data_IF_812308588140
#
_entry.id   IF_812308588140
#
_cell.length_a   1.000
_cell.length_b   1.000
_cell.length_c   1.000
_cell.angle_alpha   90.00
_cell.angle_beta   90.00
_cell.angle_gamma   90.00
#
_symmetry.space_group_name_H-M   'P 1'
#
loop_
_entity.id
_entity.type
_entity.pdbx_description
1 polymer ?
#
# COMPACT_ATOMS: atom_id res chain seq x y z
N UNK A 1 22.92 40.79 -4.13
CA UNK A 1 22.39 41.59 -3.48
C UNK A 1 20.80 40.97 -2.87
N UNK A 2 20.51 40.19 -1.51
CA UNK A 2 19.83 39.76 -1.07
C UNK A 2 17.90 40.39 -1.34
N UNK A 3 17.27 39.65 -1.16
CA UNK A 3 16.02 40.06 -0.31
C UNK A 3 15.16 39.37 -0.11
N UNK A 4 15.54 38.04 1.09
CA UNK A 4 14.63 37.28 1.74
C UNK A 4 13.42 38.16 1.98
N UNK A 5 12.07 36.83 1.78
CA UNK A 5 10.86 37.07 2.26
C UNK A 5 10.23 35.68 2.69
N UNK A 6 10.28 34.90 3.73
CA UNK A 6 9.99 34.10 4.62
C UNK A 6 8.78 35.45 5.06
N UNK A 7 7.50 34.47 4.76
CA UNK A 7 6.29 35.29 4.87
C UNK A 7 4.94 34.78 4.64
N UNK A 8 4.87 33.77 3.71
CA UNK A 8 3.23 33.90 3.32
C UNK A 8 3.30 32.29 3.15
N UNK A 9 2.82 31.44 3.66
CA UNK A 9 1.74 30.65 3.99
C UNK A 9 1.39 30.67 5.04
N UNK A 10 0.31 30.44 5.76
CA UNK A 10 -0.32 29.73 7.27
C UNK A 10 -1.27 28.44 6.25
N UNK A 11 -1.02 27.94 7.66
CA UNK A 11 -1.72 26.24 7.89
C UNK A 11 -1.61 25.24 6.69
N UNK A 12 -1.35 24.14 7.58
CA UNK A 12 -2.12 22.86 7.36
C UNK A 12 -2.67 22.43 5.67
N UNK A 13 -1.76 21.39 5.06
CA UNK A 13 -2.58 20.44 4.09
C UNK A 13 -1.83 19.42 4.41
N UNK A 14 -2.10 18.29 4.68
CA UNK A 14 -1.71 16.63 5.06
C UNK A 14 -1.03 16.76 3.62
N UNK A 15 0.06 16.12 2.57
CA UNK A 15 0.22 14.98 1.99
C UNK A 15 1.53 14.26 2.52
N UNK A 16 1.36 13.55 3.42
CA UNK A 16 2.42 12.30 3.78
C UNK A 16 2.24 11.29 2.20
N UNK A 17 3.33 11.58 1.36
CA UNK A 17 3.22 10.16 0.35
C UNK A 17 4.26 9.25 0.97
N UNK A 18 2.99 8.45 1.50
CA UNK A 18 2.90 6.62 1.82
C UNK A 18 4.86 5.99 2.38
N UNK A 19 4.38 6.55 3.44
CA UNK A 19 5.41 5.77 4.45
C UNK A 19 5.60 3.94 4.39
N UNK A 20 6.53 3.65 4.70
CA UNK A 20 6.87 2.10 4.72
C UNK A 20 6.07 1.49 6.28
N UNK A 21 5.30 0.92 5.56
CA UNK A 21 3.74 -0.04 6.09
C UNK A 21 3.84 -0.13 8.02
N UNK A 22 2.69 0.53 8.74
CA UNK A 22 2.13 -0.73 9.50
C UNK A 22 1.09 0.12 9.75
N UNK A 23 0.38 -0.99 10.46
CA UNK A 23 -1.14 -0.73 11.25
C UNK A 23 -1.48 1.21 11.36
N UNK A 24 -0.57 2.17 11.36
CA UNK A 24 -0.52 3.00 11.68
C UNK A 24 -1.68 3.81 10.92
N UNK A 25 -1.85 3.73 9.51
CA UNK A 25 -3.09 4.39 9.12
C UNK A 25 -4.86 2.91 9.43
N UNK A 26 -4.58 2.24 9.91
CA UNK A 26 -6.08 1.74 10.74
C UNK A 26 -5.62 2.85 12.36
N UNK A 27 -4.52 2.41 12.96
CA UNK A 27 -3.95 3.14 14.40
C UNK A 27 -4.21 4.56 14.30
N UNK A 28 -3.97 5.09 13.04
CA UNK A 28 -4.04 6.39 12.98
C UNK A 28 -5.47 6.71 12.86
N UNK A 29 -6.56 6.05 12.05
CA UNK A 29 -7.82 7.02 11.89
C UNK A 29 -9.15 5.53 12.90
N UNK A 30 -8.54 4.45 13.49
CA UNK A 30 -9.39 4.04 14.64
C UNK A 30 -8.72 4.35 15.95
N UNK A 31 -8.21 5.37 16.13
CA UNK A 31 -7.86 5.59 17.36
C UNK A 31 -8.93 6.39 18.43
N UNK A 32 -10.22 6.24 17.93
CA UNK A 32 -10.72 7.09 18.77
C UNK A 32 -11.70 5.83 19.99
N UNK A 33 -12.08 5.01 19.08
CA UNK A 33 -12.94 3.93 19.74
C UNK A 33 -12.69 2.26 19.60
N UNK A 34 -12.27 1.88 18.37
CA UNK A 34 -12.15 0.87 17.64
C UNK A 34 -10.41 -0.05 17.84
N UNK A 35 -10.54 -0.81 19.20
CA UNK A 35 -9.59 -1.81 19.38
C UNK A 35 -8.34 -1.59 18.86
N UNK A 36 -7.94 -0.50 18.27
CA UNK A 36 -6.73 0.03 17.95
C UNK A 36 -5.50 0.35 18.71
N UNK A 37 -6.38 0.88 20.32
CA UNK A 37 -5.33 1.59 21.27
C UNK A 37 -3.80 0.88 21.25
N UNK A 38 -3.96 -0.37 21.32
CA UNK A 38 -3.02 -1.75 21.20
C UNK A 38 -2.18 -1.01 20.58
N UNK A 39 -2.31 -0.42 19.25
CA UNK A 39 -0.87 -0.57 18.18
C UNK A 39 -0.66 1.08 18.17
N UNK A 40 -0.79 2.15 19.39
CA UNK A 40 -0.49 3.22 19.93
C UNK A 40 1.31 3.15 20.02
N UNK A 41 2.10 2.56 19.82
CA UNK A 41 3.01 2.08 20.48
C UNK A 41 4.25 1.84 18.93
N UNK A 42 3.23 2.09 18.13
CA UNK A 42 4.34 1.55 16.53
C UNK A 42 4.56 2.68 16.05
N UNK A 43 5.98 3.11 15.88
CA UNK A 43 6.13 3.98 15.94
C UNK A 43 5.95 4.03 13.98
N UNK A 44 5.56 6.04 13.69
CA UNK A 44 5.49 5.63 12.44
C UNK A 44 6.83 6.33 11.92
N UNK A 45 7.40 6.79 11.07
CA UNK A 45 8.89 7.37 10.68
C UNK A 45 8.50 8.10 9.19
N UNK A 46 8.91 9.21 9.45
CA UNK A 46 8.64 10.26 7.98
C UNK A 46 9.67 9.78 6.76
N UNK A 47 8.87 9.64 6.10
CA UNK A 47 9.55 8.95 4.59
C UNK A 47 10.15 10.45 3.69
N UNK A 48 10.52 10.13 2.64
CA UNK A 48 10.37 11.15 1.16
C UNK A 48 8.94 11.57 1.38
N UNK A 49 8.92 13.02 1.05
CA UNK A 49 7.95 13.83 0.71
C UNK A 49 8.04 13.58 -0.92
N UNK A 50 9.07 12.97 -1.88
CA UNK A 50 8.23 13.13 -3.58
C UNK A 50 9.02 11.86 -3.79
N UNK A 51 8.91 11.80 -5.12
CA UNK A 51 10.01 10.81 -6.08
C UNK A 51 11.37 11.17 -6.18
N UNK A 52 12.25 10.44 -6.57
CA UNK A 52 13.55 10.51 -7.06
C UNK A 52 13.67 11.52 -7.84
N UNK A 53 12.91 11.41 -8.96
CA UNK A 53 13.40 12.15 -10.34
C UNK A 53 12.04 13.40 -9.88
N UNK A 54 11.92 13.76 -8.65
CA UNK A 54 10.93 14.92 -8.35
C UNK A 54 8.95 14.74 -9.18
N UNK A 55 9.28 13.82 -10.62
CA UNK A 55 7.79 14.19 -10.95
C UNK A 55 6.87 12.74 -10.24
N UNK A 56 5.36 14.07 -9.94
CA UNK A 56 4.53 13.31 -9.03
C UNK A 56 3.41 13.31 -10.33
N UNK A 57 3.06 12.00 -10.43
CA UNK A 57 1.85 12.29 -10.95
C UNK A 57 0.95 12.24 -10.39
N UNK A 58 -0.06 13.05 -10.22
CA UNK A 58 -0.83 13.34 -9.48
C UNK A 58 -2.08 12.21 -9.14
N UNK A 59 -2.41 11.57 -8.21
CA UNK A 59 -4.22 11.23 -8.49
C UNK A 59 -5.03 12.09 -8.66
N UNK A 60 -5.96 11.48 -9.61
CA UNK A 60 -7.05 11.90 -9.65
C UNK A 60 -7.94 11.50 -8.14
N UNK A 61 -8.84 12.33 -8.56
CA UNK A 61 -9.69 12.51 -6.78
C UNK A 61 -10.57 11.12 -7.20
N UNK A 62 -9.90 9.82 -6.96
CA UNK A 62 -10.21 8.47 -7.24
C UNK A 62 -11.07 7.96 -5.70
N UNK A 63 -10.14 8.42 -4.31
CA UNK A 63 -10.42 8.09 -3.63
C UNK A 63 -11.11 9.50 -2.48
N UNK A 64 -11.56 10.38 -2.93
CA UNK A 64 -12.32 11.39 -2.69
C UNK A 64 -11.21 12.27 -2.16
N UNK A 65 -11.97 13.71 -1.72
CA UNK A 65 -11.00 14.66 -1.89
C UNK A 65 -9.68 14.66 -0.77
N UNK A 66 -10.14 13.97 0.42
CA UNK A 66 -8.98 13.77 1.47
C UNK A 66 -8.51 12.45 1.13
N UNK A 67 -8.37 11.80 0.41
CA UNK A 67 -8.15 10.25 0.09
C UNK A 67 -8.88 9.02 1.02
N UNK A 68 -9.78 9.57 1.59
CA UNK A 68 -10.54 8.58 2.87
C UNK A 68 -12.53 9.27 2.43
N UNK A 69 -12.29 9.67 1.21
CA UNK A 69 -14.43 10.18 0.80
C UNK A 69 -14.66 11.22 1.56
N UNK A 70 -14.17 12.14 1.83
CA UNK A 70 -14.29 12.44 2.77
C UNK A 70 -14.41 12.84 4.52
N UNK A 71 -14.62 11.85 4.81
CA UNK A 71 -14.38 11.15 5.92
C UNK A 71 -12.99 11.30 6.95
N UNK A 72 -11.68 12.04 6.24
CA UNK A 72 -10.61 11.89 7.37
C UNK A 72 -10.93 12.78 8.61
N UNK A 73 -12.05 13.87 8.65
CA UNK A 73 -12.78 14.88 9.45
C UNK A 73 -13.12 14.16 10.44
N UNK A 74 -13.78 12.92 10.18
CA UNK A 74 -14.92 11.48 11.12
C UNK A 74 -14.05 11.32 12.53
N UNK A 75 -12.82 10.87 12.09
CA UNK A 75 -12.73 9.77 12.93
C UNK A 75 -10.85 10.23 13.50
N UNK A 76 -10.74 10.43 14.64
CA UNK A 76 -9.24 11.04 14.84
C UNK A 76 -8.44 10.43 14.42
N UNK A 77 -7.35 11.24 14.13
CA UNK A 77 -5.57 10.66 13.86
C UNK A 77 -5.09 10.17 14.20
N UNK A 78 -4.46 9.25 14.87
CA UNK A 78 -3.57 8.99 15.83
C UNK A 78 -2.18 9.50 15.88
N UNK A 79 -1.60 9.73 16.75
CA UNK A 79 -0.26 10.51 16.87
C UNK A 79 0.65 9.21 17.14
N UNK A 80 1.42 8.31 16.68
CA UNK A 80 2.27 7.48 17.24
C UNK A 80 3.62 8.09 16.14
N UNK A 81 4.27 9.20 16.39
CA UNK A 81 5.52 9.60 15.98
C UNK A 81 6.72 8.67 16.21
N UNK A 82 7.72 9.05 14.76
CA UNK A 82 8.78 8.35 15.66
C UNK A 82 9.51 8.78 16.70
N UNK A 83 10.35 8.18 17.70
CA UNK A 83 11.26 8.45 19.07
C UNK A 83 12.02 9.39 18.70
N UNK A 84 12.50 9.59 17.27
CA UNK A 84 13.46 10.64 17.24
C UNK A 84 12.62 10.93 15.47
N UNK A 85 12.63 12.48 15.90
CA UNK A 85 11.54 12.68 14.88
C UNK A 85 12.27 13.33 13.55
N UNK A 86 13.90 13.04 13.75
CA UNK A 86 15.02 13.05 12.35
C UNK A 86 15.12 11.84 12.07
N UNK A 87 14.60 10.50 12.46
CA UNK A 87 14.53 9.11 11.80
C UNK A 87 13.71 9.03 10.42
N UNK A 88 14.34 9.19 9.78
CA UNK A 88 13.75 9.29 8.32
C UNK A 88 13.75 7.70 7.99
N UNK A 89 12.32 7.27 7.18
CA UNK A 89 11.97 6.03 6.91
C UNK A 89 12.66 4.82 6.18
N UNK A 90 13.16 5.66 5.52
CA UNK A 90 14.02 4.81 3.96
C UNK A 90 15.76 4.78 5.17
N UNK A 91 16.34 5.30 5.95
CA UNK A 91 17.36 5.17 6.93
C UNK A 91 16.57 4.28 8.16
N UNK A 92 15.54 4.59 8.83
CA UNK A 92 15.17 3.64 9.95
C UNK A 92 15.49 2.18 9.53
N UNK A 93 14.77 1.65 8.26
CA UNK A 93 14.23 0.50 7.75
C UNK A 93 15.71 -0.38 7.82
N UNK A 94 17.06 0.75 7.02
CA UNK A 94 18.29 0.16 7.55
C UNK A 94 18.44 -0.47 8.73
N UNK A 95 18.68 0.00 9.41
CA UNK A 95 18.56 0.04 11.19
C UNK A 95 17.82 -1.06 11.57
N UNK A 96 16.97 -1.06 11.64
CA UNK A 96 15.83 -2.40 11.75
C UNK A 96 16.31 -3.53 11.33
N UNK A 97 16.26 -3.76 9.61
CA UNK A 97 16.67 -4.85 9.25
C UNK A 97 18.07 -5.06 9.68
N UNK A 98 19.26 -4.55 9.68
CA UNK A 98 20.28 -4.79 10.61
C UNK A 98 20.62 -5.44 12.08
N UNK A 99 19.28 -4.71 12.52
CA UNK A 99 19.31 -4.99 13.81
C UNK A 99 19.21 -6.49 13.95
N UNK A 100 18.21 -7.10 13.52
CA UNK A 100 17.80 -8.50 12.87
C UNK A 100 17.79 -8.98 11.28
N UNK A 101 18.31 -9.32 10.97
CA UNK A 101 19.22 -9.77 9.99
C UNK A 101 18.01 -11.70 9.82
N UNK A 102 17.40 -11.43 8.47
CA UNK A 102 16.58 -12.21 8.08
C UNK A 102 15.46 -12.76 8.66
N UNK A 103 14.83 -11.69 9.85
CA UNK A 103 14.21 -11.48 10.47
C UNK A 103 12.61 -10.60 10.35
N UNK A 104 12.79 -9.79 9.21
CA UNK A 104 12.30 -8.74 8.67
C UNK A 104 11.30 -9.32 7.01
N UNK A 105 9.80 -9.19 7.65
CA UNK A 105 9.46 -9.13 6.46
C UNK A 105 9.08 -7.67 5.96
N UNK A 106 9.01 -6.89 4.69
CA UNK A 106 8.74 -5.63 4.22
C UNK A 106 7.65 -5.41 3.36
N UNK A 107 6.67 -5.17 3.30
CA UNK A 107 5.55 -5.16 2.66
C UNK A 107 5.27 -3.52 2.56
N UNK A 108 5.68 -3.60 1.08
CA UNK A 108 5.61 -2.03 0.03
C UNK A 108 4.33 -2.09 -0.76
N UNK A 109 3.73 -1.13 -0.27
CA UNK A 109 1.93 -1.15 -0.42
C UNK A 109 1.84 0.59 -1.26
N UNK A 110 3.61 1.47 -1.66
CA UNK A 110 3.34 2.66 -1.96
C UNK A 110 4.35 3.07 -3.11
N UNK A 111 4.83 4.18 -3.50
CA UNK A 111 5.61 4.45 -4.42
C UNK A 111 6.77 3.57 -3.45
N UNK A 112 8.20 3.09 -4.45
CA UNK A 112 9.18 2.44 -3.69
C UNK A 112 10.32 3.49 -3.11
N UNK A 113 9.95 5.03 -3.44
CA UNK A 113 11.01 5.96 -2.98
C UNK A 113 11.47 5.39 -1.68
N UNK A 114 11.12 4.89 -0.82
CA UNK A 114 12.00 5.17 0.34
C UNK A 114 13.32 3.75 0.35
N UNK A 115 12.55 2.77 -0.29
CA UNK A 115 13.39 1.61 -0.33
C UNK A 115 14.30 1.74 -1.65
N UNK A 116 14.32 2.46 -2.59
CA UNK A 116 14.98 2.92 -3.23
C UNK A 116 15.83 3.94 -2.78
N UNK A 117 15.82 5.20 -1.96
CA UNK A 117 16.69 5.82 -1.04
C UNK A 117 17.37 4.80 -0.42
N UNK A 118 16.92 3.42 0.24
CA UNK A 118 17.50 2.59 0.96
C UNK A 118 18.39 2.05 0.57
N UNK A 119 18.19 1.58 -0.83
CA UNK A 119 19.24 1.23 -1.36
C UNK A 119 20.67 1.92 -2.04
N UNK A 120 20.12 3.05 -2.48
CA UNK A 120 20.87 4.01 -2.52
C UNK A 120 22.29 4.40 -1.57
N UNK A 121 21.67 4.04 -0.31
CA UNK A 121 22.56 4.28 1.29
C UNK A 121 23.03 3.51 1.48
N UNK A 122 22.32 1.96 1.27
CA UNK A 122 22.86 0.86 1.58
C UNK A 122 22.82 -0.24 0.38
N UNK A 123 23.52 -0.58 -0.28
CA UNK A 123 22.86 -1.25 -1.38
C UNK A 123 22.83 -3.22 -1.04
N UNK A 124 23.42 -3.42 -0.02
CA UNK A 124 23.31 -4.80 0.33
C UNK A 124 22.08 -5.28 1.50
N UNK A 125 21.30 -3.86 1.59
CA UNK A 125 20.02 -4.08 3.10
C UNK A 125 19.30 -5.00 2.87
N UNK A 126 18.65 -5.28 2.25
CA UNK A 126 17.64 -6.34 1.10
C UNK A 126 18.39 -8.02 1.36
N UNK A 127 19.71 -7.76 1.66
CA UNK A 127 19.65 -9.69 1.43
C UNK A 127 19.64 -9.67 3.23
N UNK A 128 19.75 -9.06 3.84
CA UNK A 128 19.28 -9.00 5.22
C UNK A 128 17.90 -9.36 5.49
N UNK A 129 17.60 -9.39 4.51
CA UNK A 129 15.49 -9.47 4.69
C UNK A 129 14.94 -10.69 4.23
N UNK A 130 14.32 -11.17 4.97
CA UNK A 130 13.49 -12.22 4.85
C UNK A 130 12.54 -12.67 4.04
N UNK A 131 11.43 -11.72 3.78
CA UNK A 131 10.30 -11.28 2.48
C UNK A 131 10.69 -9.67 2.03
N UNK A 132 10.38 -9.92 0.45
CA UNK A 132 10.11 -8.37 0.40
C UNK A 132 8.82 -8.66 -0.77
N UNK A 133 7.61 -8.38 -0.24
CA UNK A 133 5.99 -7.89 -0.82
C UNK A 133 6.15 -6.83 -1.63
N UNK A 134 6.11 -6.30 -3.16
CA UNK A 134 6.10 -5.26 -3.44
C UNK A 134 4.01 -5.33 -3.81
N UNK A 135 3.16 -4.25 -3.98
CA UNK A 135 2.27 -3.89 -4.49
C UNK A 135 2.77 -3.30 -5.55
N UNK A 136 2.36 -3.55 -6.61
CA UNK A 136 2.82 -2.51 -8.16
C UNK A 136 3.07 -3.44 -9.14
N UNK A 137 3.11 -2.68 -10.52
CA UNK A 137 3.41 -2.99 -11.66
C UNK A 137 2.29 -3.86 -12.30
N UNK A 138 2.12 -4.07 -13.40
CA UNK A 138 1.08 -4.79 -14.17
C UNK A 138 1.79 -5.72 -15.05
N UNK A 139 0.92 -7.09 -15.21
CA UNK A 139 1.48 -8.26 -16.10
C UNK A 139 1.19 -8.17 -17.15
N UNK A 140 -0.14 -7.58 -17.13
CA UNK A 140 -1.20 -7.46 -18.90
C UNK A 140 -0.85 -6.45 -19.01
N UNK A 141 -0.27 -5.35 -19.86
CA UNK A 141 -0.67 -4.37 -20.39
C UNK A 141 -1.87 -4.25 -21.63
N UNK A 142 -3.01 -4.88 -21.48
CA UNK A 142 -4.21 -4.89 -22.18
C UNK A 142 -5.42 -4.10 -22.01
N UNK A 143 -6.43 -3.38 -22.60
CA UNK A 143 -7.05 -2.00 -22.96
C UNK A 143 -8.31 -2.89 -22.02
N UNK A 144 -8.64 -2.53 -20.88
CA UNK A 144 -9.88 -3.28 -20.21
C UNK A 144 -11.18 -3.86 -21.30
N UNK A 145 -10.85 -5.17 -20.62
CA UNK A 145 -12.38 -6.03 -20.81
C UNK A 145 -11.81 -7.67 -21.13
N UNK A 146 -10.48 -8.34 -20.64
CA UNK A 146 -10.23 -9.35 -20.10
C UNK A 146 -8.71 -9.48 -19.75
N UNK A 147 -8.80 -9.74 -18.55
CA UNK A 147 -8.24 -10.54 -17.13
C UNK A 147 -6.55 -10.05 -16.98
N UNK A 148 -7.00 -8.61 -16.35
CA UNK A 148 -6.24 -8.40 -15.22
C UNK A 148 -6.76 -9.15 -13.81
N UNK A 149 -5.38 -9.35 -12.86
CA UNK A 149 -5.53 -9.65 -11.96
C UNK A 149 -7.04 -8.96 -11.37
N UNK A 150 -7.55 -9.61 -10.95
CA UNK A 150 -9.27 -9.33 -10.43
C UNK A 150 -8.76 -9.13 -8.79
N UNK A 151 -8.49 -7.85 -8.41
CA UNK A 151 -8.00 -8.06 -7.19
C UNK A 151 -9.30 -7.51 -6.33
N UNK A 152 -10.08 -8.43 -6.99
CA UNK A 152 -11.44 -7.85 -6.13
C UNK A 152 -11.36 -8.82 -5.11
N UNK A 153 -11.44 -8.31 -3.64
CA UNK A 153 -12.04 -8.82 -3.01
C UNK A 153 -13.50 -8.86 -2.32
N UNK A 154 -14.29 -9.90 -1.88
CA UNK A 154 -15.39 -9.69 -1.56
C UNK A 154 -16.40 -8.81 -2.48
N UNK A 155 -17.20 -9.78 -3.60
CA UNK A 155 -18.14 -9.03 -4.42
C UNK A 155 -18.72 -8.24 -3.88
N UNK A 156 -19.24 -7.32 -4.69
CA UNK A 156 -19.96 -6.19 -4.07
C UNK A 156 -21.21 -6.26 -2.84
N UNK A 157 -21.75 -8.04 -3.53
CA UNK A 157 -22.32 -8.34 -2.05
C UNK A 157 -21.65 -8.15 -0.67
N UNK A 158 -20.25 -8.86 -0.42
CA UNK A 158 -19.94 -8.70 0.85
C UNK A 158 -19.61 -7.64 1.28
N UNK A 159 -19.07 -6.87 0.59
CA UNK A 159 -18.99 -5.35 0.91
C UNK A 159 -20.33 -4.82 1.88
N UNK A 160 -21.72 -5.12 0.81
CA UNK A 160 -22.95 -4.52 1.74
C UNK A 160 -23.13 -5.37 2.49
N UNK A 161 -22.71 -6.42 2.87
CA UNK A 161 -23.28 -7.42 4.29
C UNK A 161 -23.03 -7.01 5.32
N UNK A 162 -21.80 -6.33 5.15
CA UNK A 162 -20.64 -5.79 6.02
C UNK A 162 -21.16 -4.41 6.62
N UNK A 163 -21.28 -3.44 5.23
CA UNK A 163 -21.87 -1.99 5.93
C UNK A 163 -23.03 -1.92 5.95
N UNK A 164 -24.16 -2.48 5.58
CA UNK A 164 -25.08 -2.92 6.29
C UNK A 164 -25.69 -2.83 8.02
N UNK A 165 -24.34 -3.60 8.94
CA UNK A 165 -24.19 -3.82 9.82
C UNK A 165 -23.88 -2.70 10.92
N UNK A 166 -24.23 -1.83 12.36
CA UNK A 166 -24.43 -1.25 12.84
C UNK A 166 -22.88 -1.72 13.70
N UNK A 167 -21.96 -0.96 13.65
CA UNK A 167 -20.76 -1.38 14.39
C UNK A 167 -19.11 -0.53 14.04
N UNK A 168 -18.78 -0.43 14.64
CA UNK A 168 -17.75 0.84 14.15
C UNK A 168 -16.69 0.53 13.45
N UNK A 169 -16.34 -0.38 13.24
CA UNK A 169 -15.54 -0.67 12.23
C UNK A 169 -16.47 -0.74 10.89
N UNK A 170 -17.50 -1.10 10.62
CA UNK A 170 -18.48 -1.51 9.50
C UNK A 170 -18.70 0.11 9.39
N UNK A 171 -18.92 1.05 10.42
CA UNK A 171 -19.36 2.54 9.73
C UNK A 171 -18.29 2.93 9.10
N UNK A 172 -16.42 2.91 9.68
CA UNK A 172 -15.55 3.01 9.28
C UNK A 172 -15.34 2.73 7.87
N UNK A 173 -15.55 1.29 8.02
CA UNK A 173 -15.33 1.11 6.29
C UNK A 173 -16.54 1.75 5.29
N UNK A 174 -17.57 1.65 5.81
CA UNK A 174 -18.50 2.36 5.23
C UNK A 174 -18.34 3.53 4.60
N UNK A 175 -18.12 4.34 5.69
CA UNK A 175 -17.53 6.13 5.68
C UNK A 175 -16.60 6.37 4.86
N UNK A 176 -15.11 6.05 5.04
CA UNK A 176 -14.22 5.71 3.98
C UNK A 176 -14.00 5.24 2.90
N UNK A 177 -14.58 4.50 1.95
CA UNK A 177 -14.67 3.94 1.19
C UNK A 177 -16.11 3.78 0.13
N UNK A 178 -17.14 4.30 0.67
CA UNK A 178 -18.32 4.67 0.06
C UNK A 178 -18.44 5.50 -1.26
N UNK A 179 -17.30 6.34 -1.31
CA UNK A 179 -16.68 7.55 -2.69
C UNK A 179 -16.21 6.15 -3.49
N UNK A 180 -15.01 5.30 -2.86
CA UNK A 180 -13.92 4.88 -4.08
C UNK A 180 -15.22 3.69 -4.63
N UNK A 181 -15.55 3.12 -3.75
CA UNK A 181 -17.03 2.25 -3.83
C UNK A 181 -17.51 2.88 -5.00
N UNK A 182 -18.13 3.51 -4.94
CA UNK A 182 -19.15 4.43 -6.01
C UNK A 182 -18.51 4.42 -7.35
N UNK A 183 -17.07 5.15 -7.28
CA UNK A 183 -16.85 5.11 -7.96
C UNK A 183 -16.08 3.98 -9.42
N UNK A 184 -16.18 2.56 -8.15
CA UNK A 184 -15.70 1.66 -9.14
C UNK A 184 -16.83 0.87 -9.80
N UNK A 185 -17.87 1.44 -9.09
CA UNK A 185 -19.71 0.41 -9.32
C UNK A 185 -19.96 1.23 -11.09
N UNK A 186 -19.66 2.21 -11.74
CA UNK A 186 -19.45 2.50 -12.59
C UNK A 186 -19.06 1.61 -13.70
N UNK A 187 -17.77 1.14 -13.25
CA UNK A 187 -16.99 0.28 -14.46
C UNK A 187 -16.51 -1.22 -14.32
N UNK A 188 -16.64 -1.07 -13.02
CA UNK A 188 -16.74 -2.87 -12.46
C UNK A 188 -17.38 -3.11 -11.46
N UNK A 189 -18.34 -4.69 -11.28
CA UNK A 189 -18.96 -5.40 -10.43
C UNK A 189 -18.40 -5.40 -8.84
N UNK A 190 -17.70 -4.40 -8.70
CA UNK A 190 -16.65 -4.09 -7.35
C UNK A 190 -15.49 -3.56 -7.46
N UNK A 191 -14.84 -3.47 -5.98
CA UNK A 191 -13.69 -2.47 -6.31
C UNK A 191 -12.39 -3.33 -5.82
N UNK A 192 -11.36 -2.86 -6.28
CA UNK A 192 -9.86 -3.21 -6.08
C UNK A 192 -9.79 -2.95 -4.45
N UNK A 193 -8.12 -3.95 -3.87
CA UNK A 193 -8.46 -3.62 -2.26
C UNK A 193 -6.80 -4.83 -2.38
N UNK A 194 -6.06 -3.62 -3.39
CA UNK A 194 -4.60 -4.23 -3.76
C UNK A 194 -3.76 -3.97 -2.27
N UNK A 195 -4.07 -3.23 -1.62
CA UNK A 195 -3.37 -2.76 0.00
C UNK A 195 -3.84 -3.80 0.76
N UNK A 196 -4.99 -4.66 0.56
CA UNK A 196 -5.29 -5.45 1.47
C UNK A 196 -4.30 -6.62 1.04
N UNK A 197 -4.58 -7.36 -0.21
CA UNK A 197 -4.30 -8.39 -0.92
C UNK A 197 -2.74 -8.49 -0.36
N UNK A 198 -1.82 -7.53 -0.76
CA UNK A 198 -0.78 -7.23 0.06
C UNK A 198 -0.27 -7.84 1.04
N UNK A 199 -1.19 -7.62 2.24
CA UNK A 199 -0.53 -7.82 3.65
C UNK A 199 -1.52 -9.00 3.79
N UNK A 200 -2.30 -10.33 3.11
CA UNK A 200 -2.93 -10.87 2.95
C UNK A 200 -2.24 -12.09 2.37
N UNK A 201 -1.58 -11.55 1.16
CA UNK A 201 0.20 -12.44 0.64
C UNK A 201 1.19 -12.39 1.73
N UNK A 202 1.63 -11.70 2.43
CA UNK A 202 2.63 -11.59 3.34
C UNK A 202 2.20 -12.26 4.67
N UNK A 203 0.52 -12.35 4.95
CA UNK A 203 0.19 -12.84 6.46
C UNK A 203 0.01 -14.32 6.48
N UNK A 204 -1.08 -14.48 5.16
CA UNK A 204 -1.49 -15.53 4.68
C UNK A 204 -1.21 -16.33 3.07
N UNK A 205 0.11 -16.66 3.59
CA UNK A 205 0.71 -17.21 2.01
C UNK A 205 -0.16 -18.34 1.47
N UNK A 206 -0.99 -18.99 1.99
CA UNK A 206 -1.67 -20.30 1.56
C UNK A 206 -2.87 -19.18 0.47
N UNK A 207 -3.10 -17.97 0.97
CA UNK A 207 -4.34 -17.09 0.26
C UNK A 207 -3.82 -17.10 -1.26
N UNK A 208 -2.36 -16.94 -1.70
CA UNK A 208 -1.83 -17.39 -2.93
C UNK A 208 -2.64 -18.24 -3.90
N UNK A 209 -3.15 -18.42 -4.79
CA UNK A 209 -3.51 -19.59 -5.54
C UNK A 209 -2.69 -20.00 -6.65
N UNK A 210 -2.17 -18.81 -7.30
CA UNK A 210 -1.49 -18.87 -8.70
C UNK A 210 -0.18 -17.69 -8.64
N UNK A 211 0.85 -17.72 -8.98
CA UNK A 211 1.75 -17.67 -9.45
C UNK A 211 2.44 -17.95 -10.55
N UNK A 212 3.16 -16.77 -11.04
CA UNK A 212 4.14 -16.72 -11.73
C UNK A 212 5.55 -16.41 -11.70
N UNK A 213 6.25 -16.99 -12.63
CA UNK A 213 7.77 -16.28 -12.17
C UNK A 213 8.78 -15.74 -13.36
N UNK A 214 8.92 -14.09 -13.26
CA UNK A 214 9.80 -14.15 -14.35
C UNK A 214 11.33 -12.99 -13.92
N UNK A 215 12.34 -12.58 -14.92
CA UNK A 215 12.63 -11.89 -14.52
C UNK A 215 12.20 -10.39 -15.50
N UNK A 216 11.90 -9.33 -14.11
CA UNK A 216 11.39 -8.30 -14.68
C UNK A 216 12.21 -6.90 -14.76
N UNK A 217 11.95 -5.62 -14.94
CA UNK A 217 12.70 -4.32 -15.27
C UNK A 217 11.84 -3.41 -15.40
N UNK A 218 12.16 -2.30 -14.99
CA UNK A 218 11.25 -1.26 -15.17
C UNK A 218 11.66 -0.17 -16.18
N UNK A 219 10.34 0.22 -17.04
CA UNK A 219 10.94 0.52 -18.45
C UNK A 219 10.73 2.42 -17.75
N UNK A 220 11.82 2.97 -17.59
CA UNK A 220 12.14 4.45 -17.31
C UNK A 220 12.19 5.53 -18.39
N UNK A 221 12.45 5.46 -19.72
CA UNK A 221 12.52 6.82 -20.51
C UNK A 221 11.54 6.77 -21.93
N UNK A 222 10.58 5.40 -21.56
CA UNK A 222 9.34 5.52 -23.18
C UNK A 222 8.37 6.50 -22.68
N UNK A 223 8.07 7.12 -23.32
CA UNK A 223 7.26 8.63 -23.37
C UNK A 223 5.75 7.96 -22.66
N UNK A 224 5.57 6.83 -23.40
CA UNK A 224 3.93 6.36 -22.80
C UNK A 224 4.21 4.95 -21.84
N UNK A 225 5.17 4.81 -21.84
CA UNK A 225 5.73 3.28 -21.37
C UNK A 225 6.65 3.13 -19.98
N UNK A 226 7.13 4.68 -19.56
CA UNK A 226 7.66 4.83 -18.33
C UNK A 226 6.95 4.22 -16.97
N UNK A 227 7.37 3.75 -16.14
CA UNK A 227 7.04 2.75 -14.75
C UNK A 227 6.55 1.85 -15.20
N UNK A 228 6.30 1.51 -16.57
CA UNK A 228 5.85 -0.06 -17.04
C UNK A 228 6.69 -1.04 -16.22
N UNK A 229 6.60 -2.49 -15.75
CA UNK A 229 6.68 -3.57 -15.73
C UNK A 229 7.00 -4.18 -17.05
N UNK A 230 8.39 -4.70 -17.56
CA UNK A 230 8.40 -5.18 -18.54
C UNK A 230 8.73 -6.64 -18.14
N UNK A 231 8.68 -7.95 -18.04
CA UNK A 231 8.80 -9.13 -18.45
C UNK A 231 9.75 -9.65 -19.31
N UNK A 232 10.90 -10.32 -19.14
CA UNK A 232 11.66 -11.40 -19.89
C UNK A 232 10.07 -12.78 -20.02
N UNK A 233 9.79 -12.75 -21.40
CA UNK A 233 8.63 -13.79 -21.63
C UNK A 233 9.76 -14.67 -22.45
N UNK A 234 11.02 -14.63 -22.70
CA UNK A 234 11.92 -15.61 -23.53
C UNK A 234 13.18 -15.62 -22.44
N UNK A 235 13.94 -16.26 -22.93
CA UNK A 235 15.39 -16.71 -22.02
C UNK A 235 16.34 -15.30 -22.30
N UNK A 236 16.00 -15.20 -23.57
CA UNK A 236 16.83 -14.06 -24.44
C UNK A 236 16.67 -12.60 -23.88
N UNK A 237 15.17 -12.50 -22.91
CA UNK A 237 14.92 -11.29 -22.86
C UNK A 237 16.07 -10.63 -21.44
N UNK A 238 15.46 -9.35 -21.17
CA UNK A 238 16.40 -8.66 -20.00
C UNK A 238 17.27 -9.72 -19.80
N UNK A 239 18.68 -9.94 -20.22
CA UNK A 239 19.92 -10.56 -19.80
C UNK A 239 20.48 -9.73 -19.14
N UNK A 240 20.57 -8.93 -18.63
CA UNK A 240 21.42 -8.37 -17.42
C UNK A 240 20.71 -8.75 -15.99
N UNK A 241 19.42 -8.79 -16.33
CA UNK A 241 18.64 -9.36 -15.04
C UNK A 241 18.81 -10.74 -14.68
N UNK A 242 19.56 -10.83 -13.42
CA UNK A 242 19.82 -12.05 -12.71
C UNK A 242 19.15 -12.79 -11.80
N UNK A 243 18.08 -12.05 -11.32
CA UNK A 243 17.35 -12.44 -10.28
C UNK A 243 15.60 -12.90 -10.89
N UNK A 244 15.19 -14.20 -10.21
CA UNK A 244 13.62 -14.04 -10.63
C UNK A 244 12.73 -13.60 -9.70
N UNK A 245 11.95 -12.87 -10.23
CA UNK A 245 10.30 -12.37 -8.98
C UNK A 245 9.16 -13.04 -9.67
N UNK A 246 8.79 -13.22 -8.29
CA UNK A 246 7.47 -14.69 -7.65
C UNK A 246 6.44 -13.29 -8.20
N UNK A 247 5.45 -13.36 -9.08
CA UNK A 247 4.38 -12.50 -9.47
C UNK A 247 3.11 -13.04 -9.15
N UNK A 248 2.09 -12.66 -8.26
CA UNK A 248 1.09 -13.27 -7.73
C UNK A 248 -0.08 -13.09 -8.98
N UNK A 249 -0.62 -14.24 -9.54
CA UNK A 249 -1.47 -14.00 -10.54
C UNK A 249 -3.06 -14.11 -9.81
N UNK A 250 -3.47 -14.67 -8.87
CA UNK A 250 -4.37 -15.06 -8.65
C UNK A 250 -4.52 -15.56 -7.12
N UNK A 251 -5.56 -14.76 -6.07
CA UNK A 251 -5.94 -15.09 -4.50
C UNK A 251 -7.11 -16.32 -4.62
N UNK A 252 -7.21 -16.87 -3.63
CA UNK A 252 -8.34 -17.79 -3.33
C UNK A 252 -9.45 -16.87 -3.14
N UNK A 253 -10.77 -16.65 -3.64
CA UNK A 253 -11.33 -15.50 -3.33
C UNK A 253 -12.11 -16.28 -2.05
N UNK A 254 -12.01 -17.32 -1.78
CA UNK A 254 -12.79 -17.72 -0.48
C UNK A 254 -11.83 -17.14 1.22
N UNK A 255 -10.58 -17.16 1.16
CA UNK A 255 -10.04 -16.69 2.13
C UNK A 255 -9.96 -15.41 1.73
N UNK A 256 -9.77 -14.39 0.48
CA UNK A 256 -9.72 -13.07 0.69
C UNK A 256 -11.38 -12.93 0.93
N UNK A 257 -12.52 -13.36 1.13
CA UNK A 257 -13.30 -12.41 1.54
C UNK A 257 -13.48 -13.51 2.80
N UNK A 258 -12.94 -14.24 3.23
CA UNK A 258 -12.98 -14.44 5.19
C UNK A 258 -12.26 -13.88 5.52
N UNK A 259 -11.02 -13.08 5.21
CA UNK A 259 -10.25 -12.57 5.95
C UNK A 259 -10.88 -10.72 6.13
N UNK A 260 -11.08 -10.94 5.09
CA UNK A 260 -11.64 -9.56 5.11
C UNK A 260 -13.13 -9.03 5.56
N UNK A 261 -14.16 -10.12 5.88
CA UNK A 261 -15.23 -10.27 6.76
C UNK A 261 -14.64 -10.03 7.95
N UNK A 262 -13.55 -11.19 8.57
CA UNK A 262 -12.70 -11.30 9.96
C UNK A 262 -12.74 -9.76 10.25
N UNK A 263 -11.73 -9.17 9.43
CA UNK A 263 -10.94 -7.62 9.84
C UNK A 263 -12.31 -6.75 10.41
N UNK A 264 -13.28 -6.24 9.14
CA UNK A 264 -14.53 -5.39 9.33
C UNK A 264 -15.64 -6.25 10.50
N UNK A 265 -15.76 -7.59 10.51
CA UNK A 265 -16.47 -7.94 11.28
C UNK A 265 -16.49 -9.15 11.89
N UNK A 266 -15.83 -8.82 13.24
CA UNK A 266 -15.08 -10.33 13.61
C UNK A 266 -16.26 -10.84 14.72
N UNK A 267 -15.93 -11.78 14.84
CA UNK A 267 -16.87 -12.72 15.72
C UNK A 267 -16.72 -12.50 16.64
N UNK A 268 -17.97 -12.09 17.56
CA UNK A 268 -18.19 -11.67 18.70
C UNK A 268 -16.98 -12.50 19.81
N UNK A 269 -16.16 -11.93 20.63
CA UNK A 269 -15.41 -12.97 21.70
C UNK A 269 -16.77 -13.03 23.15
N UNK A 270 -16.89 -14.54 22.54
CA UNK A 270 -17.10 -14.96 24.25
C UNK A 270 -16.90 -14.57 25.40
#
# INVERSE_FOLDING_TARGET
MGRDLDGLLPSCNTKLEKTLLSPAVLGGILGGNLRCSEWRHVPVYKGADRSIDGQSDYETVYFGPDNFGGASGLYPIGRNPAPDPQAHAYLKVIDIVRANPGRHTIVAMAPLTNLAIALLVEPDFLENVEHLYILGGTLYVLRSSHGDIRLQAGTQSTYNSITKKTGPLQTFLRDTTSYTVQCCLQDSPGFNVGDFLAVLAATVPESVQETVVHRVDVELAGTYTRGQLVHAWQPKDLPYVKRNTTIVKRFNTRLVEQYFKQVFDPPRRG
#
